data_IF_310151414464
#
_entry.id   IF_310151414464
#
_cell.length_a   1.000
_cell.length_b   1.000
_cell.length_c   1.000
_cell.angle_alpha   90.00
_cell.angle_beta   90.00
_cell.angle_gamma   90.00
#
_symmetry.space_group_name_H-M   'P 1'
#
loop_
_entity.id
_entity.type
_entity.pdbx_description
1 polymer ?
#
# COMPACT_ATOMS: atom_id res chain seq x y z
N UNK A 1 4.04 -2.50 -7.59
CA UNK A 1 2.58 -3.15 -7.01
C UNK A 1 3.05 -4.70 -6.40
N UNK A 2 3.24 -4.57 -5.53
CA UNK A 2 3.19 -6.61 -4.94
C UNK A 2 1.78 -6.63 -4.35
N UNK A 3 1.37 -7.90 -4.71
CA UNK A 3 0.04 -8.48 -4.00
C UNK A 3 0.75 -9.95 -3.50
N UNK A 4 0.49 -9.84 -2.32
CA UNK A 4 0.99 -10.71 -1.21
C UNK A 4 -0.51 -11.54 -0.59
N UNK A 5 -0.45 -12.76 -0.26
CA UNK A 5 -2.00 -13.67 0.02
C UNK A 5 -1.23 -14.21 1.86
N UNK A 6 -2.04 -13.80 2.45
CA UNK A 6 -1.15 -13.46 3.85
C UNK A 6 -2.71 -14.88 4.31
N UNK A 7 -2.18 -16.11 4.84
CA UNK A 7 -2.69 -17.31 4.88
C UNK A 7 -2.00 -18.08 6.64
N UNK A 8 -3.07 -16.90 7.37
CA UNK A 8 -2.81 -17.76 9.01
C UNK A 8 -2.98 -18.99 9.17
N UNK A 9 -1.92 -20.14 9.24
CA UNK A 9 -1.89 -21.25 10.04
C UNK A 9 -2.29 -21.68 11.33
N UNK A 10 -2.39 -20.88 11.85
CA UNK A 10 -2.67 -20.73 13.57
C UNK A 10 -4.01 -20.73 13.77
N UNK A 11 -5.23 -20.32 12.71
CA UNK A 11 -7.04 -20.07 13.13
C UNK A 11 -7.08 -21.05 12.01
N UNK A 12 -7.78 -21.94 11.92
CA UNK A 12 -8.44 -22.89 10.53
C UNK A 12 -9.55 -22.04 10.41
N UNK A 13 -10.30 -20.85 10.18
CA UNK A 13 -11.02 -20.38 9.87
C UNK A 13 -11.16 -18.60 9.76
N UNK A 14 -9.82 -18.26 9.64
CA UNK A 14 -9.65 -16.90 8.91
C UNK A 14 -9.46 -16.98 7.48
N UNK A 15 -10.64 -16.70 6.79
CA UNK A 15 -10.64 -16.34 5.28
C UNK A 15 -9.06 -16.15 4.62
N UNK A 16 -8.97 -16.53 3.69
CA UNK A 16 -7.30 -16.15 2.77
C UNK A 16 -7.41 -14.19 2.84
N UNK A 17 -6.47 -13.69 3.15
CA UNK A 17 -6.50 -11.79 3.05
C UNK A 17 -5.52 -11.63 2.14
N UNK A 18 -5.98 -10.76 0.81
CA UNK A 18 -4.93 -10.73 0.06
C UNK A 18 -4.20 -9.21 0.52
N UNK A 19 -3.12 -8.68 0.34
CA UNK A 19 -2.99 -7.54 1.19
C UNK A 19 -1.94 -6.94 -0.77
N UNK A 20 -2.07 -5.53 -0.86
CA UNK A 20 -1.69 -4.78 -1.72
C UNK A 20 -0.38 -3.73 -1.35
N UNK A 21 1.03 -3.80 -1.58
CA UNK A 21 1.74 -3.30 -1.02
C UNK A 21 2.52 -2.06 -2.18
N UNK A 22 2.39 -1.23 -1.76
CA UNK A 22 2.46 -0.22 -2.81
C UNK A 22 3.93 0.87 -2.58
N UNK A 23 4.71 0.85 -3.25
CA UNK A 23 5.95 1.41 -2.99
C UNK A 23 6.32 2.76 -3.51
N UNK A 24 6.52 3.64 -2.99
CA UNK A 24 6.79 4.95 -3.48
C UNK A 24 8.70 5.11 -3.70
N UNK A 25 8.94 4.96 -4.52
CA UNK A 25 10.43 5.06 -5.07
C UNK A 25 11.24 6.08 -5.33
N UNK A 26 10.68 7.24 -6.24
CA UNK A 26 11.07 8.83 -6.64
C UNK A 26 10.73 9.73 -5.58
N UNK A 27 11.23 9.33 -4.22
CA UNK A 27 11.27 10.64 -3.42
C UNK A 27 12.72 10.48 -3.10
N UNK A 28 13.19 12.01 -3.54
CA UNK A 28 14.55 11.87 -3.39
C UNK A 28 15.37 11.87 -2.16
N UNK A 29 16.65 11.32 -1.95
CA UNK A 29 17.24 11.21 -0.50
C UNK A 29 17.72 12.33 0.17
N UNK A 30 17.83 13.61 -0.30
CA UNK A 30 17.57 14.84 0.20
C UNK A 30 16.07 16.21 -0.05
N UNK A 31 15.41 16.58 0.41
CA UNK A 31 14.43 17.58 0.18
C UNK A 31 13.19 16.92 -0.06
N UNK A 32 12.30 17.43 -0.87
CA UNK A 32 11.20 16.84 -1.52
C UNK A 32 10.88 17.02 -3.08
N UNK A 33 9.83 16.02 -3.56
CA UNK A 33 9.81 15.81 -5.01
C UNK A 33 9.86 16.93 -5.82
N UNK A 34 10.28 17.61 -7.07
CA UNK A 34 10.10 19.00 -7.61
C UNK A 34 9.07 18.98 -8.34
N UNK A 35 7.81 18.14 -8.46
CA UNK A 35 7.01 18.06 -8.79
C UNK A 35 5.72 17.15 -7.90
N UNK A 36 4.23 17.38 -7.59
CA UNK A 36 3.67 16.70 -6.73
C UNK A 36 2.80 15.61 -7.20
N UNK A 37 2.88 16.07 -8.70
CA UNK A 37 1.75 15.01 -9.63
C UNK A 37 2.61 13.41 -9.46
N UNK A 38 3.49 12.92 -9.32
CA UNK A 38 3.43 11.73 -9.27
C UNK A 38 3.52 11.02 -7.85
N UNK A 39 3.71 11.59 -6.85
CA UNK A 39 3.12 11.59 -5.66
C UNK A 39 1.27 11.21 -5.22
N UNK A 40 1.26 12.62 -5.48
CA UNK A 40 -0.61 12.65 -5.65
C UNK A 40 -0.99 11.61 -6.44
N UNK A 41 -0.23 11.14 -7.69
CA UNK A 41 -1.11 10.00 -8.77
C UNK A 41 -0.69 8.93 -7.94
N UNK A 42 0.08 8.25 -6.98
CA UNK A 42 1.04 6.97 -6.21
C UNK A 42 -0.48 7.24 -5.12
N UNK A 43 -0.50 8.32 -4.32
CA UNK A 43 -1.54 8.57 -3.71
C UNK A 43 -3.20 8.10 -3.86
N UNK A 44 -3.16 8.56 -5.42
CA UNK A 44 -5.04 8.34 -5.33
C UNK A 44 -4.76 6.71 -6.26
N UNK A 45 -4.21 6.06 -6.51
CA UNK A 45 -3.91 5.14 -7.21
C UNK A 45 -3.66 4.16 -5.92
N UNK A 46 -3.09 4.33 -5.01
CA UNK A 46 -2.90 3.26 -3.40
C UNK A 46 -4.09 3.17 -2.95
N UNK A 47 -4.59 4.34 -2.89
CA UNK A 47 -6.08 4.47 -1.95
C UNK A 47 -7.49 3.76 -2.63
N UNK A 48 -7.00 3.92 -3.82
CA UNK A 48 -8.42 3.68 -4.28
C UNK A 48 -8.32 1.89 -4.48
N UNK A 49 -7.01 1.22 -4.55
CA UNK A 49 -7.11 0.02 -4.16
C UNK A 49 -7.02 -0.61 -3.00
N UNK A 50 -7.51 0.34 -1.98
CA UNK A 50 -8.34 -0.39 -0.84
C UNK A 50 -9.76 -0.45 -0.82
N UNK A 51 -10.67 -1.72 -0.72
CA UNK A 51 -11.85 -1.72 -0.84
C UNK A 51 -12.48 -0.74 0.12
N UNK A 52 -13.84 -0.93 0.02
CA UNK A 52 -14.74 -0.44 1.08
C UNK A 52 -15.00 -1.19 2.54
N UNK A 53 -14.73 -2.14 2.47
CA UNK A 53 -14.72 -3.17 3.32
C UNK A 53 -13.24 -3.34 4.19
N UNK A 54 -12.42 -3.16 3.14
CA UNK A 54 -10.49 -2.84 3.90
C UNK A 54 -11.07 -1.97 4.70
N UNK A 55 -9.77 -2.23 5.88
CA UNK A 55 -9.69 -1.77 7.24
C UNK A 55 -8.64 -0.67 6.78
N UNK A 56 -8.31 -0.06 8.03
CA UNK A 56 -7.40 1.14 7.66
C UNK A 56 -6.18 0.77 6.66
N UNK A 57 -6.10 1.68 5.93
CA UNK A 57 -4.39 1.45 5.00
C UNK A 57 -2.94 1.72 5.77
N UNK A 58 -2.18 0.88 5.81
CA UNK A 58 -1.17 1.19 6.94
C UNK A 58 0.13 1.94 5.79
N UNK A 59 0.56 2.97 6.34
CA UNK A 59 1.73 3.28 5.51
C UNK A 59 2.81 3.98 6.68
N UNK A 60 4.05 3.69 5.89
CA UNK A 60 5.20 3.59 6.63
C UNK A 60 6.38 4.10 5.91
N UNK A 61 7.48 4.89 6.40
CA UNK A 61 8.81 5.31 5.65
C UNK A 61 9.61 4.86 6.49
N UNK A 62 11.34 4.79 5.26
CA UNK A 62 12.57 4.14 6.35
C UNK A 62 12.67 5.42 7.96
#
# INVERSE_FOLDING_TARGET
MLKVVIKNKRKAALAEKTVYQYHYTNWPDHGTPDHPLPVIHFVKKSSAANPPDGGPIVVHCR
#
